data_IF_447272774219
#
_entry.id   IF_447272774219
#
_cell.length_a   1.000
_cell.length_b   1.000
_cell.length_c   1.000
_cell.angle_alpha   90.00
_cell.angle_beta   90.00
_cell.angle_gamma   90.00
#
_symmetry.space_group_name_H-M   'P 1'
#
loop_
_entity.id
_entity.type
_entity.pdbx_description
1 polymer ?
#
# COMPACT_ATOMS: atom_id res chain seq x y z
N UNK A 1 4.27 33.25 -9.03
CA UNK A 1 5.22 31.89 -8.36
C UNK A 1 5.23 30.85 -9.24
N UNK A 2 6.55 30.62 -9.24
CA UNK A 2 6.52 29.07 -10.41
C UNK A 2 7.23 28.44 -9.22
N UNK A 3 6.25 27.02 -9.07
CA UNK A 3 6.23 26.02 -7.82
C UNK A 3 7.85 25.77 -8.31
N UNK A 4 8.85 25.09 -7.13
CA UNK A 4 9.63 24.44 -7.70
C UNK A 4 9.46 23.09 -8.01
N UNK A 5 10.42 22.60 -9.10
CA UNK A 5 10.03 21.31 -9.64
C UNK A 5 10.06 20.16 -8.13
N UNK A 6 10.35 20.71 -6.87
CA UNK A 6 9.89 19.41 -6.01
C UNK A 6 8.47 19.58 -5.63
N UNK A 7 7.80 20.99 -5.44
CA UNK A 7 6.85 21.00 -5.17
C UNK A 7 5.49 20.41 -6.04
N UNK A 8 6.40 20.30 -7.42
CA UNK A 8 5.20 19.91 -8.62
C UNK A 8 5.50 18.27 -8.27
N UNK A 9 6.72 17.46 -8.22
CA UNK A 9 7.02 16.41 -7.96
C UNK A 9 5.65 15.45 -6.98
N UNK A 10 5.84 16.71 -5.46
CA UNK A 10 5.31 16.12 -4.86
C UNK A 10 4.11 15.93 -4.68
N UNK A 11 3.33 17.19 -5.63
CA UNK A 11 1.73 17.27 -5.96
C UNK A 11 1.28 15.70 -6.89
N UNK A 12 2.36 15.77 -7.87
CA UNK A 12 2.37 14.43 -8.73
C UNK A 12 2.41 13.17 -8.32
N UNK A 13 2.96 13.17 -7.23
CA UNK A 13 3.21 11.87 -6.03
C UNK A 13 1.90 11.92 -5.32
N UNK A 14 1.62 12.48 -4.70
CA UNK A 14 0.36 12.68 -3.82
C UNK A 14 -0.96 12.23 -4.25
N UNK A 15 -0.77 13.07 -5.84
CA UNK A 15 -2.05 12.63 -7.04
C UNK A 15 -2.08 11.04 -7.07
N UNK A 16 -0.71 10.66 -7.13
CA UNK A 16 -0.70 9.31 -7.78
C UNK A 16 -1.14 8.19 -7.10
N UNK A 17 -0.69 8.46 -5.43
CA UNK A 17 -0.76 7.61 -4.29
C UNK A 17 -2.15 8.16 -3.77
N UNK A 18 -3.24 8.56 -4.24
CA UNK A 18 -4.30 8.98 -3.91
C UNK A 18 -5.57 8.30 -4.57
N UNK A 19 -4.86 8.16 -6.14
CA UNK A 19 -5.55 7.30 -7.05
C UNK A 19 -5.26 5.60 -7.22
N UNK A 20 -4.18 5.44 -6.38
CA UNK A 20 -3.45 3.57 -5.84
C UNK A 20 -4.44 3.85 -5.03
N UNK A 21 -4.78 4.29 -3.70
CA UNK A 21 -5.53 4.36 -2.75
C UNK A 21 -7.14 3.92 -2.79
N UNK A 22 -7.20 4.95 -3.77
CA UNK A 22 -8.72 4.44 -4.07
C UNK A 22 -8.99 3.29 -5.04
N UNK A 23 -8.46 3.00 -6.07
CA UNK A 23 -8.28 1.68 -6.81
C UNK A 23 -8.48 0.27 -5.57
N UNK A 24 -7.35 0.48 -4.91
CA UNK A 24 -6.74 -0.60 -3.73
C UNK A 24 -8.54 -0.59 -2.67
N UNK A 25 -8.60 0.39 -2.53
CA UNK A 25 -10.15 0.53 -1.79
C UNK A 25 -11.21 -0.25 -2.09
N UNK A 26 -11.81 0.28 -3.45
CA UNK A 26 -12.40 -0.71 -4.09
C UNK A 26 -12.48 -1.99 -3.91
N UNK A 27 -11.44 -2.41 -4.74
CA UNK A 27 -10.95 -4.42 -4.55
C UNK A 27 -11.55 -4.38 -3.11
N UNK A 28 -10.93 -3.75 -2.00
CA UNK A 28 -10.80 -4.29 -0.23
C UNK A 28 -12.13 -4.01 -0.10
N UNK A 29 -12.92 -3.50 -0.62
CA UNK A 29 -14.60 -3.37 -0.56
C UNK A 29 -14.93 -4.05 -0.86
N UNK A 30 -14.84 -4.75 -2.02
CA UNK A 30 -15.25 -5.95 -2.65
C UNK A 30 -14.84 -7.30 -1.59
N UNK A 31 -13.99 -7.43 -1.26
CA UNK A 31 -13.37 -8.29 -0.29
C UNK A 31 -13.99 -8.37 0.99
N UNK A 32 -14.81 -7.15 1.52
CA UNK A 32 -15.53 -7.52 2.65
C UNK A 32 -14.79 -6.32 3.79
N UNK A 33 -13.78 -5.74 2.99
CA UNK A 33 -13.04 -4.94 4.48
C UNK A 33 -13.97 -3.81 4.82
N UNK A 34 -14.22 -3.56 6.13
CA UNK A 34 -15.22 -2.48 6.84
C UNK A 34 -14.72 -1.09 6.50
N UNK A 35 -13.30 -0.82 6.44
CA UNK A 35 -12.94 0.31 6.28
C UNK A 35 -12.02 0.48 5.14
N UNK A 36 -12.40 0.67 4.09
CA UNK A 36 -11.64 0.17 2.99
C UNK A 36 -10.64 1.00 2.36
N UNK A 37 -10.75 2.51 2.65
CA UNK A 37 -9.70 3.05 2.56
C UNK A 37 -8.25 3.41 3.28
N UNK A 38 -8.95 3.06 4.51
CA UNK A 38 -8.11 2.46 5.54
C UNK A 38 -6.82 1.36 5.59
N UNK A 39 -7.98 0.10 5.25
CA UNK A 39 -6.95 -1.09 4.47
C UNK A 39 -6.16 -0.74 3.48
N UNK A 40 -6.90 -0.11 2.40
CA UNK A 40 -5.78 0.26 1.21
C UNK A 40 -4.46 0.73 1.91
N UNK A 41 -4.35 2.02 2.36
CA UNK A 41 -3.22 2.50 3.04
C UNK A 41 -2.47 2.33 3.96
N UNK A 42 -3.53 0.99 4.74
CA UNK A 42 -2.42 0.18 5.61
C UNK A 42 -1.41 -0.85 4.40
N UNK A 43 -1.92 -1.78 3.35
CA UNK A 43 -1.38 -2.53 2.71
C UNK A 43 -0.72 -1.63 2.39
N UNK A 44 -0.75 -0.22 1.15
CA UNK A 44 0.27 0.29 0.77
C UNK A 44 1.63 0.97 1.39
N UNK A 45 1.39 1.01 2.66
CA UNK A 45 2.22 1.23 3.89
C UNK A 45 3.02 -0.14 4.34
N UNK A 46 2.16 -1.47 4.36
CA UNK A 46 3.11 -2.63 3.83
C UNK A 46 3.69 -2.92 3.51
N UNK A 47 3.66 -2.78 1.54
CA UNK A 47 4.13 -2.82 0.88
C UNK A 47 6.03 -2.26 0.48
N UNK A 48 5.33 -0.43 0.85
CA UNK A 48 6.67 -0.11 1.01
C UNK A 48 7.58 -0.60 2.48
N UNK A 49 7.05 -0.85 3.36
CA UNK A 49 7.53 -1.10 4.67
C UNK A 49 8.81 -2.85 3.81
N UNK A 50 7.73 -3.11 3.20
CA UNK A 50 8.95 -4.74 2.85
C UNK A 50 9.89 -3.99 2.08
N UNK A 51 9.62 -3.57 0.58
CA UNK A 51 10.51 -2.87 -0.27
C UNK A 51 11.74 -2.28 0.87
N UNK A 52 11.69 -1.45 1.37
CA UNK A 52 12.62 -1.26 2.62
C UNK A 52 13.54 -1.80 2.92
N UNK A 53 12.73 -2.93 3.64
CA UNK A 53 13.44 -4.05 4.10
C UNK A 53 14.29 -4.80 3.65
N UNK A 54 13.51 -5.03 2.22
CA UNK A 54 15.00 -5.74 0.84
C UNK A 54 15.94 -4.63 0.74
N UNK A 55 16.02 -3.54 0.60
CA UNK A 55 17.28 -2.87 0.59
C UNK A 55 18.92 -3.55 1.35
N UNK A 56 18.19 -3.78 2.41
CA UNK A 56 18.95 -4.37 3.75
C UNK A 56 19.08 -5.26 3.99
N UNK A 57 18.23 -5.98 3.25
CA UNK A 57 17.67 -7.04 3.48
C UNK A 57 17.50 -8.34 2.37
N UNK A 58 18.67 -8.26 1.23
CA UNK A 58 18.35 -8.98 0.29
C UNK A 58 18.20 -10.42 -0.01
N UNK A 59 18.21 -10.92 0.99
CA UNK A 59 17.80 -12.55 1.38
C UNK A 59 16.12 -12.24 1.35
N UNK A 60 15.64 -11.32 0.93
CA UNK A 60 13.77 -11.29 1.27
C UNK A 60 13.69 -11.66 0.01
N UNK A 61 12.75 -12.95 -0.25
CA UNK A 61 11.79 -13.42 -1.46
C UNK A 61 11.09 -13.08 -1.71
N UNK A 62 10.13 -12.92 -3.00
CA UNK A 62 8.27 -12.72 -3.22
C UNK A 62 7.92 -13.74 -2.30
N UNK A 63 8.35 -14.98 -1.38
CA UNK A 63 7.76 -16.10 -0.80
C UNK A 63 7.54 -15.25 0.64
N UNK A 64 8.52 -14.50 1.06
CA UNK A 64 8.74 -13.84 2.23
C UNK A 64 7.35 -12.87 2.15
N UNK A 65 7.57 -12.13 1.16
CA UNK A 65 6.10 -11.07 0.84
C UNK A 65 4.81 -11.90 0.92
N UNK A 66 4.77 -12.87 0.51
CA UNK A 66 3.06 -13.19 -0.05
C UNK A 66 3.36 -13.96 1.77
N UNK A 67 3.67 -14.77 2.28
CA UNK A 67 3.38 -15.18 3.56
C UNK A 67 3.02 -14.16 4.45
N UNK A 68 3.67 -12.77 4.77
CA UNK A 68 3.60 -11.68 5.68
C UNK A 68 2.17 -10.74 5.47
N UNK A 69 1.66 -10.96 4.17
CA UNK A 69 0.76 -10.14 3.20
C UNK A 69 -0.70 -11.26 3.32
N UNK A 70 -0.56 -12.42 3.60
CA UNK A 70 -1.91 -13.52 3.61
C UNK A 70 -2.46 -13.09 4.82
N UNK A 71 -1.92 -13.03 6.17
CA UNK A 71 -2.84 -12.71 7.49
C UNK A 71 -3.09 -11.25 7.56
N UNK A 72 -2.19 -10.50 6.66
CA UNK A 72 -2.41 -8.79 7.02
C UNK A 72 -4.06 -9.28 5.58
N UNK A 73 -4.07 -9.46 4.56
CA UNK A 73 -5.60 -9.45 4.40
C UNK A 73 -6.76 -9.90 4.69
N UNK A 74 -6.33 -10.82 5.06
CA UNK A 74 -7.38 -11.67 6.02
C UNK A 74 -7.83 -10.86 7.29
N UNK A 75 -7.13 -10.23 7.96
CA UNK A 75 -7.46 -9.37 8.95
C UNK A 75 -8.04 -8.06 8.29
N UNK A 76 -7.57 -7.24 7.38
CA UNK A 76 -8.55 -6.29 6.73
C UNK A 76 -9.18 -6.56 6.30
N UNK A 77 -9.77 -7.78 5.72
CA UNK A 77 -10.86 -7.87 5.09
C UNK A 77 -12.16 -9.01 5.81
N UNK A 78 -11.54 -9.40 7.54
CA UNK A 78 -12.32 -10.29 7.93
C UNK A 78 -12.87 -11.38 7.01
N UNK A 79 -11.39 -12.16 7.13
CA UNK A 79 -12.08 -13.59 6.30
C UNK A 79 -11.81 -14.44 7.30
N UNK A 80 -12.47 -15.09 7.73
CA UNK A 80 -12.22 -16.17 8.58
C UNK A 80 -11.49 -17.00 8.06
#
# INVERSE_FOLDING_TARGET
>A
MVGSPSAELGQAVTAWEARAAGAIAAVLEQAGARRPTEAARTLINFIRGFELERLVNTNLSVTDFKRRLMPLLQALCQLE
#
